data_IF_322544031945
#
_entry.id   IF_322544031945
#
_cell.length_a   1.000
_cell.length_b   1.000
_cell.length_c   1.000
_cell.angle_alpha   90.00
_cell.angle_beta   90.00
_cell.angle_gamma   90.00
#
_symmetry.space_group_name_H-M   'P 1'
#
loop_
_entity.id
_entity.type
_entity.pdbx_description
1 polymer ?
#
# COMPACT_ATOMS: atom_id res chain seq x y z
N UNK A 1 48.55 25.52 0.09
CA UNK A 1 47.30 25.54 -0.69
C UNK A 1 46.72 24.82 -2.11
N UNK A 2 47.51 23.71 -2.02
CA UNK A 2 46.92 22.92 -3.29
C UNK A 2 45.97 21.99 -2.58
N UNK A 3 46.05 21.70 -1.51
CA UNK A 3 44.99 20.12 -0.87
C UNK A 3 43.48 20.99 -0.69
N UNK A 4 43.73 22.35 -0.19
CA UNK A 4 42.34 23.00 0.48
C UNK A 4 41.44 22.81 -0.89
N UNK A 5 42.24 23.37 -2.63
CA UNK A 5 41.72 23.60 -3.54
C UNK A 5 40.57 22.19 -3.81
N UNK A 6 40.98 21.25 -3.77
CA UNK A 6 41.10 20.03 -3.78
C UNK A 6 39.83 19.15 -3.37
N UNK A 7 39.91 19.78 -2.02
CA UNK A 7 39.11 19.32 -0.78
C UNK A 7 38.08 19.96 -1.18
N UNK A 8 38.00 21.63 -1.34
CA UNK A 8 36.61 22.34 -1.90
C UNK A 8 35.98 21.56 -2.98
N UNK A 9 36.77 21.70 -4.44
CA UNK A 9 36.15 20.96 -5.20
C UNK A 9 35.29 19.51 -4.88
N UNK A 10 35.81 18.87 -3.58
CA UNK A 10 35.32 17.45 -3.58
C UNK A 10 34.14 17.75 -2.79
N UNK A 11 34.29 18.87 -2.19
CA UNK A 11 32.79 19.21 -1.16
C UNK A 11 31.99 19.81 -2.41
N UNK A 12 31.94 20.50 -3.28
CA UNK A 12 31.30 21.51 -3.59
C UNK A 12 30.47 19.99 -4.99
N UNK A 13 31.53 19.00 -5.56
CA UNK A 13 30.77 18.10 -6.42
C UNK A 13 29.83 17.37 -5.77
N UNK A 14 29.99 16.99 -4.26
CA UNK A 14 29.47 15.80 -3.44
C UNK A 14 28.34 16.88 -2.93
N UNK A 15 27.85 18.11 -3.14
CA UNK A 15 27.03 19.27 -2.49
C UNK A 15 25.58 19.30 -3.94
N UNK A 16 26.81 19.34 -4.92
CA UNK A 16 25.37 19.20 -6.53
C UNK A 16 25.33 18.21 -6.24
N UNK A 17 25.35 16.86 -6.37
CA UNK A 17 25.02 15.49 -6.65
C UNK A 17 23.86 15.66 -5.37
N UNK A 18 24.25 15.79 -4.55
CA UNK A 18 22.93 16.00 -2.80
C UNK A 18 21.52 16.96 -3.49
N UNK A 19 22.04 18.33 -3.92
CA UNK A 19 21.14 19.28 -4.30
C UNK A 19 20.15 18.78 -5.21
N UNK A 20 20.74 17.91 -6.38
CA UNK A 20 20.00 16.89 -7.68
C UNK A 20 18.81 16.07 -6.81
N UNK A 21 19.29 15.30 -6.31
CA UNK A 21 18.87 14.12 -5.61
C UNK A 21 17.82 14.51 -4.22
N UNK A 22 17.98 15.94 -3.86
CA UNK A 22 16.63 16.50 -3.33
C UNK A 22 15.79 17.08 -4.24
N UNK A 23 16.30 17.42 -5.08
CA UNK A 23 15.11 17.94 -5.92
C UNK A 23 14.16 17.21 -6.77
N UNK A 24 14.71 16.36 -7.46
CA UNK A 24 14.30 14.81 -7.59
C UNK A 24 13.42 14.27 -6.80
N UNK A 25 13.54 14.02 -5.43
CA UNK A 25 13.10 13.92 -4.25
C UNK A 25 11.53 14.61 -4.11
N UNK A 26 11.88 16.00 -4.21
CA UNK A 26 10.77 17.02 -4.24
C UNK A 26 9.97 17.49 -5.07
N UNK A 27 10.62 16.84 -6.55
CA UNK A 27 9.49 17.52 -7.27
C UNK A 27 8.47 16.15 -7.79
N UNK A 28 8.58 14.89 -7.02
CA UNK A 28 7.81 13.97 -8.07
C UNK A 28 6.46 13.86 -7.04
N UNK A 29 5.52 14.44 -7.96
CA UNK A 29 4.16 14.69 -7.23
C UNK A 29 3.97 13.37 -7.49
N UNK A 30 2.75 12.84 -6.16
CA UNK A 30 2.82 11.32 -6.43
C UNK A 30 0.96 11.23 -6.46
N UNK A 31 0.65 10.72 -7.59
CA UNK A 31 -0.92 10.70 -7.56
C UNK A 31 -1.16 9.11 -6.89
N UNK A 32 -2.20 9.42 -6.13
CA UNK A 32 -3.03 8.37 -5.49
C UNK A 32 -4.46 8.25 -6.12
N UNK A 33 -4.88 7.10 -5.80
CA UNK A 33 -6.36 6.45 -6.00
C UNK A 33 -6.71 5.94 -4.71
N UNK A 34 -8.11 6.61 -4.27
CA UNK A 34 -8.71 5.61 -3.04
C UNK A 34 -9.53 4.05 -3.34
N UNK A 35 -9.14 3.20 -3.00
CA UNK A 35 -10.20 2.26 -3.19
C UNK A 35 -11.00 2.31 -2.54
N UNK A 36 -12.47 2.04 -2.92
CA UNK A 36 -13.32 2.05 -1.10
C UNK A 36 -14.16 1.38 -1.23
N UNK A 37 -15.37 0.91 -0.51
CA UNK A 37 -16.42 0.00 -0.45
C UNK A 37 -16.64 0.81 0.99
N UNK A 38 -18.23 1.53 0.34
CA UNK A 38 -19.35 2.23 1.69
C UNK A 38 -19.46 1.01 2.69
N UNK A 39 -20.56 0.32 1.93
CA UNK A 39 -21.18 -1.01 2.93
C UNK A 39 -20.27 -1.28 3.73
N UNK A 40 -19.37 -1.96 3.48
CA UNK A 40 -18.38 -2.44 4.35
C UNK A 40 -17.45 -2.07 5.01
N UNK A 41 -17.17 -0.41 4.77
CA UNK A 41 -16.72 0.65 5.65
C UNK A 41 -15.17 0.57 5.65
N UNK A 42 -14.66 0.52 4.48
CA UNK A 42 -13.27 1.03 4.33
C UNK A 42 -12.57 1.14 2.85
N UNK A 43 -11.50 1.60 3.14
CA UNK A 43 -10.66 1.95 1.68
C UNK A 43 -9.08 1.69 2.02
N UNK A 44 -8.43 2.07 0.18
CA UNK A 44 -7.04 1.60 0.10
C UNK A 44 -6.66 2.90 -0.04
N UNK A 45 -5.43 3.34 -0.19
CA UNK A 45 -4.65 4.70 -0.26
C UNK A 45 -3.77 3.95 -1.58
N UNK A 46 -3.56 3.71 -2.50
CA UNK A 46 -3.00 3.51 -3.65
C UNK A 46 -2.39 4.56 -4.13
N UNK A 47 -0.62 4.47 -4.24
CA UNK A 47 0.27 5.38 -4.84
C UNK A 47 0.39 5.00 -6.32
N UNK A 48 0.72 6.01 -7.05
CA UNK A 48 0.66 5.39 -8.93
C UNK A 48 1.92 4.33 -8.95
N UNK A 49 3.08 4.26 -7.91
CA UNK A 49 3.80 2.88 -8.11
C UNK A 49 3.35 1.58 -8.23
N UNK A 50 1.64 1.72 -8.22
CA UNK A 50 1.19 0.57 -8.25
C UNK A 50 0.60 0.46 -9.51
N UNK A 51 0.37 -0.79 -9.99
CA UNK A 51 -0.21 -1.22 -11.35
C UNK A 51 -1.05 -2.03 -10.97
N UNK A 52 -2.43 -2.23 -11.24
CA UNK A 52 -3.58 -2.68 -10.66
C UNK A 52 -4.74 -3.51 -11.84
N UNK A 53 -5.36 -4.39 -11.27
CA UNK A 53 -6.39 -5.20 -11.79
C UNK A 53 -7.14 -5.55 -11.33
N UNK A 54 -8.91 -4.92 -11.46
CA UNK A 54 -10.15 -4.72 -10.25
C UNK A 54 -11.11 -6.09 -11.11
N UNK A 55 -11.63 -5.95 -10.39
CA UNK A 55 -12.66 -7.39 -10.42
C UNK A 55 -13.67 -7.26 -9.42
N UNK A 56 -14.67 -8.01 -9.60
CA UNK A 56 -15.88 -8.11 -8.91
C UNK A 56 -15.34 -8.83 -7.39
N UNK A 57 -14.33 -9.60 -7.18
CA UNK A 57 -14.23 -10.04 -6.25
C UNK A 57 -12.89 -10.55 -5.89
N UNK A 58 -11.95 -9.63 -6.40
CA UNK A 58 -10.57 -9.13 -6.28
C UNK A 58 -10.09 -7.97 -6.60
N UNK A 59 -8.80 -7.67 -6.17
CA UNK A 59 -8.48 -6.72 -6.91
C UNK A 59 -6.79 -7.09 -6.46
N UNK A 60 -6.20 -7.30 -8.02
CA UNK A 60 -4.86 -7.63 -7.98
C UNK A 60 -4.17 -6.36 -8.22
N UNK A 61 -2.66 -6.32 -7.45
CA UNK A 61 -1.86 -4.67 -7.64
C UNK A 61 -0.38 -5.59 -7.68
N UNK A 62 0.57 -4.70 -8.40
CA UNK A 62 1.73 -5.33 -8.66
C UNK A 62 2.82 -3.50 -8.31
N UNK A 63 3.83 -3.99 -8.14
CA UNK A 63 4.60 -2.77 -8.49
C UNK A 63 6.73 -3.48 -8.37
N UNK A 64 6.98 -2.77 -9.29
CA UNK A 64 8.20 -3.74 -9.48
C UNK A 64 8.18 -5.39 -9.37
N UNK A 65 8.97 -5.90 -8.76
CA UNK A 65 9.24 -7.53 -8.79
C UNK A 65 7.71 -7.85 -7.33
N UNK A 66 6.93 -6.53 -6.78
CA UNK A 66 6.08 -7.52 -5.94
C UNK A 66 4.76 -7.46 -6.19
N UNK A 67 4.10 -8.17 -5.66
CA UNK A 67 2.59 -8.63 -6.08
C UNK A 67 1.83 -9.05 -4.93
N UNK A 68 0.22 -8.44 -5.34
CA UNK A 68 -0.73 -8.89 -4.14
C UNK A 68 -1.74 -8.93 -4.52
N UNK A 69 -2.80 -9.63 -4.14
CA UNK A 69 -3.67 -10.18 -4.19
C UNK A 69 -5.10 -9.58 -2.99
N UNK A 70 -5.73 -8.74 -3.12
CA UNK A 70 -6.92 -8.72 -2.21
C UNK A 70 -8.17 -9.38 -2.67
N UNK A 71 -8.91 -10.32 -2.07
CA UNK A 71 -10.13 -10.94 -2.03
C UNK A 71 -11.13 -10.36 -0.97
N UNK A 72 -12.94 -10.38 -1.27
CA UNK A 72 -13.43 -10.52 -0.72
C UNK A 72 -13.62 -11.64 -0.81
N UNK A 73 -14.05 -12.12 0.69
CA UNK A 73 -14.65 -13.58 1.00
C UNK A 73 -15.89 -13.56 2.31
N UNK A 74 -16.83 -14.30 1.79
CA UNK A 74 -18.09 -13.86 2.70
C UNK A 74 -17.11 -15.73 4.05
N UNK A 75 -16.60 -15.22 5.06
CA UNK A 75 -15.90 -15.83 6.16
C UNK A 75 -15.87 -15.43 6.63
N UNK A 76 -15.51 -16.29 8.21
CA UNK A 76 -14.45 -15.75 9.28
C UNK A 76 -13.19 -15.54 9.38
N UNK A 77 -12.15 -15.22 10.17
CA UNK A 77 -11.15 -15.00 10.45
C UNK A 77 -10.21 -16.25 11.06
N UNK A 78 -9.66 -16.80 9.89
CA UNK A 78 -8.92 -18.03 10.62
C UNK A 78 -8.60 -18.31 11.44
N UNK A 79 -8.64 -19.20 12.31
CA UNK A 79 -8.12 -19.59 13.89
C UNK A 79 -6.48 -19.94 13.72
N UNK A 80 -5.95 -20.06 13.12
CA UNK A 80 -4.45 -20.43 13.13
C UNK A 80 -3.45 -19.04 13.40
N UNK A 81 -4.31 -18.18 12.61
CA UNK A 81 -3.78 -16.81 12.03
C UNK A 81 -2.98 -15.95 13.79
N UNK A 82 -2.10 -15.39 13.93
CA UNK A 82 -2.15 -14.48 14.79
C UNK A 82 -2.53 -13.50 14.69
N UNK A 83 -3.41 -13.13 15.74
CA UNK A 83 -4.06 -11.71 15.90
C UNK A 83 -3.83 -10.61 16.27
N UNK A 84 -4.16 -9.58 14.92
CA UNK A 84 -3.13 -7.98 15.30
C UNK A 84 -4.50 -7.10 15.03
N UNK A 85 -4.36 -6.20 15.57
CA UNK A 85 -5.05 -5.00 15.17
C UNK A 85 -4.29 -3.87 14.58
N UNK A 86 -4.48 -4.02 13.00
CA UNK A 86 -4.62 -2.63 11.93
C UNK A 86 -5.63 -1.58 10.98
N UNK A 87 -5.12 -0.57 11.71
CA UNK A 87 -5.99 0.50 11.14
C UNK A 87 -7.68 0.40 11.17
N UNK A 88 -8.05 -0.12 12.11
CA UNK A 88 -9.19 -0.49 13.29
C UNK A 88 -9.79 -1.54 12.14
N UNK A 89 -8.91 -3.01 11.65
CA UNK A 89 -9.40 -3.76 11.70
C UNK A 89 -8.73 -4.70 13.00
N UNK A 90 -9.56 -5.91 13.20
CA UNK A 90 -8.95 -7.02 13.80
C UNK A 90 -8.71 -7.96 12.43
N UNK A 91 -7.52 -8.40 12.64
CA UNK A 91 -6.70 -8.89 11.32
C UNK A 91 -6.08 -10.14 12.00
N UNK A 92 -6.01 -11.34 11.27
CA UNK A 92 -4.87 -12.58 11.37
C UNK A 92 -4.13 -12.13 10.30
N UNK A 93 -2.69 -12.72 10.98
CA UNK A 93 -1.29 -12.72 10.07
C UNK A 93 -0.65 -14.03 9.97
N UNK A 94 -0.03 -14.43 8.74
CA UNK A 94 1.13 -15.47 8.70
C UNK A 94 1.82 -14.90 7.40
N UNK A 95 2.85 -15.42 7.61
CA UNK A 95 4.00 -15.03 7.00
C UNK A 95 4.84 -16.29 6.58
N UNK A 96 5.31 -16.68 5.47
CA UNK A 96 6.13 -18.04 5.04
C UNK A 96 6.90 -17.76 3.80
N UNK A 97 8.13 -17.65 3.89
CA UNK A 97 9.59 -17.14 3.95
C UNK A 97 8.88 -15.69 2.37
N UNK A 98 8.85 -15.42 1.99
CA UNK A 98 8.02 -14.52 0.40
C UNK A 98 7.39 -13.84 0.73
N UNK A 99 5.89 -14.91 1.02
CA UNK A 99 4.59 -15.13 1.08
C UNK A 99 4.41 -14.32 2.34
N UNK A 100 3.50 -13.10 2.41
CA UNK A 100 2.67 -12.40 3.69
C UNK A 100 1.22 -12.74 3.37
N UNK A 101 0.27 -13.32 4.12
CA UNK A 101 -1.29 -13.87 4.10
C UNK A 101 -1.79 -12.60 5.55
N UNK A 102 -2.49 -12.06 5.22
CA UNK A 102 -3.28 -11.25 5.98
C UNK A 102 -4.48 -11.10 5.48
N UNK A 103 -5.61 -10.88 6.22
CA UNK A 103 -6.85 -11.38 6.99
C UNK A 103 -7.61 -10.61 7.77
N UNK A 104 -8.64 -9.57 7.18
CA UNK A 104 -9.03 -8.50 7.82
C UNK A 104 -10.50 -8.76 8.12
N UNK A 105 -10.96 -8.76 9.36
CA UNK A 105 -12.23 -8.61 9.25
C UNK A 105 -13.37 -7.60 8.86
N UNK A 106 -14.22 -7.67 8.01
CA UNK A 106 -15.11 -6.47 7.68
C UNK A 106 -16.03 -6.34 8.74
N UNK A 107 -16.70 -7.72 8.85
CA UNK A 107 -18.09 -7.66 10.15
C UNK A 107 -18.27 -9.05 10.41
N UNK A 108 -19.76 -10.00 10.51
CA UNK A 108 -18.88 -11.06 11.16
C UNK A 108 -19.52 -12.21 10.10
N UNK A 109 -19.54 -11.86 9.05
CA UNK A 109 -19.72 -12.56 7.46
C UNK A 109 -18.61 -12.28 6.65
N UNK A 110 -17.88 -11.50 6.26
CA UNK A 110 -17.31 -11.05 5.57
C UNK A 110 -15.59 -10.57 6.28
N UNK A 111 -14.39 -11.32 5.39
CA UNK A 111 -13.23 -10.77 5.41
C UNK A 111 -12.41 -10.16 4.33
N UNK A 112 -11.53 -9.68 3.96
CA UNK A 112 -10.57 -9.35 3.27
C UNK A 112 -9.54 -10.01 3.40
N UNK A 113 -8.85 -10.64 2.31
CA UNK A 113 -7.65 -11.35 2.68
C UNK A 113 -6.88 -10.68 1.23
N UNK A 114 -5.88 -10.74 1.90
CA UNK A 114 -4.08 -10.13 0.83
C UNK A 114 -3.12 -10.87 0.92
N UNK A 115 -2.84 -11.39 0.32
CA UNK A 115 -1.82 -12.30 -0.56
C UNK A 115 -0.49 -11.92 -1.32
N UNK A 116 0.36 -11.37 -0.82
CA UNK A 116 1.33 -10.84 -1.10
C UNK A 116 2.60 -11.24 -1.04
N UNK A 117 3.33 -11.39 -2.15
CA UNK A 117 4.76 -12.04 -2.90
C UNK A 117 5.50 -10.59 -2.24
N UNK A 118 6.20 -10.86 -1.58
CA UNK A 118 7.67 -9.91 -1.09
C UNK A 118 8.75 -10.32 -1.84
N UNK A 119 8.83 -10.15 -3.10
CA UNK A 119 10.24 -10.25 -3.92
C UNK A 119 11.40 -9.36 -4.07
N UNK A 120 11.28 -7.93 -3.59
CA UNK A 120 11.88 -6.72 -3.27
C UNK A 120 11.46 -5.72 -1.90
N UNK A 121 12.28 -4.80 -1.61
CA UNK A 121 11.59 -4.02 -0.19
C UNK A 121 11.42 -2.89 -0.57
N UNK A 122 10.67 -2.59 -1.69
CA UNK A 122 9.64 -1.35 -2.57
C UNK A 122 8.73 -2.42 -3.52
N UNK A 123 7.84 -2.10 -3.88
CA UNK A 123 6.50 -1.13 -2.90
C UNK A 123 5.51 -2.25 -1.89
N UNK A 124 5.56 -1.63 -0.80
CA UNK A 124 5.39 -2.33 0.12
C UNK A 124 3.51 -3.19 0.14
N UNK A 125 3.37 -4.27 1.03
CA UNK A 125 1.98 -4.37 0.67
C UNK A 125 1.02 -3.13 0.92
N UNK A 126 -0.41 -3.64 0.27
CA UNK A 126 -1.16 -2.14 -0.17
C UNK A 126 -2.28 -2.84 1.78
N UNK A 127 -2.24 -1.95 2.60
CA UNK A 127 -3.25 -2.41 3.56
C UNK A 127 -4.66 -1.70 3.76
N UNK A 128 -5.55 -1.95 4.30
CA UNK A 128 -7.19 -0.96 4.24
C UNK A 128 -6.83 -0.40 5.61
N UNK A 129 -7.71 0.65 5.36
CA UNK A 129 -7.97 1.99 6.54
C UNK A 129 -9.54 1.80 6.97
N UNK A 130 -9.91 1.77 8.05
CA UNK A 130 -11.14 1.64 8.71
C UNK A 130 -11.56 3.18 9.20
N UNK A 131 -10.55 3.45 10.18
CA UNK A 131 -10.87 4.57 10.87
C UNK A 131 -10.54 5.94 10.44
N UNK A 132 -9.76 5.74 9.44
CA UNK A 132 -8.61 7.05 8.66
C UNK A 132 -9.78 7.18 7.39
N UNK A 133 -10.13 6.23 7.00
CA UNK A 133 -11.22 6.16 5.86
C UNK A 133 -12.02 7.47 5.32
N UNK A 134 -12.77 7.93 6.02
CA UNK A 134 -13.34 9.41 6.20
C UNK A 134 -12.28 10.13 5.76
N UNK A 135 -11.34 10.56 6.10
CA UNK A 135 -10.14 11.34 6.10
C UNK A 135 -9.07 11.46 5.02
N UNK A 136 -9.51 10.39 4.41
CA UNK A 136 -8.38 9.48 3.16
C UNK A 136 -9.18 10.22 2.29
N UNK A 137 -10.29 10.03 1.87
CA UNK A 137 -11.47 10.63 1.17
C UNK A 137 -11.78 11.41 0.75
N UNK A 138 -11.43 12.69 2.25
CA UNK A 138 -11.50 13.80 1.86
C UNK A 138 -10.54 14.39 0.85
N UNK A 139 -9.27 14.11 1.33
CA UNK A 139 -7.70 14.37 1.27
C UNK A 139 -7.54 14.09 -0.56
N UNK A 140 -8.01 13.21 -0.85
CA UNK A 140 -7.68 12.63 -2.06
C UNK A 140 -8.73 12.94 -3.21
N UNK A 141 -8.61 12.79 -4.46
CA UNK A 141 -9.63 13.47 -5.64
C UNK A 141 -10.07 12.38 -6.18
N UNK A 142 -9.40 11.36 -6.35
CA UNK A 142 -9.28 10.39 -7.20
C UNK A 142 -10.25 8.79 -6.78
N UNK A 143 -11.10 8.62 -6.45
CA UNK A 143 -12.25 7.77 -6.04
C UNK A 143 -12.33 6.62 -7.25
N UNK A 144 -12.36 5.27 -6.60
CA UNK A 144 -13.03 3.93 -6.96
C UNK A 144 -13.83 3.04 -6.15
N UNK A 145 -14.78 2.61 -6.10
CA UNK A 145 -15.75 2.11 -5.44
C UNK A 145 -15.11 0.21 -6.21
N UNK A 146 -14.63 -0.18 -4.87
CA UNK A 146 -14.82 -1.62 -5.72
C UNK A 146 -15.21 -2.84 -4.72
N UNK A 147 -15.31 -4.24 -4.95
CA UNK A 147 -16.61 -5.22 -4.44
C UNK A 147 -17.63 -4.67 -4.13
N UNK A 148 -18.13 -3.86 -5.47
CA UNK A 148 -19.53 -3.78 -5.46
C UNK A 148 -20.32 -4.58 -6.61
N UNK A 149 -21.56 -5.48 -5.63
CA UNK A 149 -22.08 -6.43 -6.34
C UNK A 149 -22.68 -5.62 -7.49
N UNK A 150 -23.07 -5.60 -8.83
CA UNK A 150 -23.19 -5.29 -9.83
C UNK A 150 -24.60 -5.91 -9.83
N UNK A 151 -25.75 -5.79 -8.98
CA UNK A 151 -27.14 -6.08 -8.94
C UNK A 151 -27.03 -6.21 -10.55
#
# INVERSE_FOLDING_TARGET
MKTYKIVLSLAVAVFLVLSVVLVQAFKTERNFVVFYNQELNFCFLVDDRYSYELDKTFFRYWGGKNKGKIELLNDKLSKDLKKVNLNGFLAGYKKSKNNRHFEYELNQEYKLVDNFINASKSPVNLVPYRKECKKIMQNYKNHKEIFKERK
#
